data_IF_333028159975
#
_entry.id   IF_333028159975
#
_cell.length_a   1.000
_cell.length_b   1.000
_cell.length_c   1.000
_cell.angle_alpha   90.00
_cell.angle_beta   90.00
_cell.angle_gamma   90.00
#
_symmetry.space_group_name_H-M   'P 1'
#
loop_
_entity.id
_entity.type
_entity.pdbx_description
1 polymer ?
#
# COMPACT_ATOMS: atom_id res chain seq x y z
N UNK A 1 13.91 -27.43 23.09
CA UNK A 1 12.79 -28.19 22.12
C UNK A 1 12.53 -27.46 20.91
N UNK A 2 13.01 -26.54 20.20
CA UNK A 2 12.74 -25.65 19.75
C UNK A 2 11.12 -25.62 18.68
N UNK A 3 10.35 -25.49 18.37
CA UNK A 3 8.85 -25.63 17.78
C UNK A 3 9.08 -25.22 16.53
N UNK A 4 9.91 -24.70 15.35
CA UNK A 4 10.02 -24.22 13.94
C UNK A 4 8.64 -24.18 13.80
N UNK A 5 8.47 -22.82 13.01
CA UNK A 5 7.38 -22.93 12.43
C UNK A 5 7.29 -23.14 10.78
N UNK A 6 5.95 -24.27 10.30
CA UNK A 6 6.40 -24.23 8.59
C UNK A 6 5.35 -23.72 8.10
N UNK A 7 5.94 -23.74 6.12
CA UNK A 7 4.79 -23.64 5.54
C UNK A 7 3.59 -24.46 4.89
N UNK A 8 2.71 -23.86 4.51
CA UNK A 8 1.57 -24.10 3.91
C UNK A 8 2.05 -25.70 2.87
N UNK A 9 3.27 -26.05 2.81
CA UNK A 9 3.91 -27.04 1.78
C UNK A 9 4.68 -27.79 3.36
N UNK A 10 4.41 -27.89 4.51
CA UNK A 10 5.13 -28.23 5.49
C UNK A 10 6.54 -28.11 5.20
N UNK A 11 7.28 -27.10 4.71
CA UNK A 11 8.59 -27.50 4.53
C UNK A 11 8.99 -26.28 6.01
N UNK A 12 10.12 -26.70 6.32
CA UNK A 12 10.98 -25.79 7.37
C UNK A 12 11.74 -24.95 6.88
N UNK A 13 11.18 -23.68 6.79
CA UNK A 13 11.34 -22.23 7.16
C UNK A 13 12.46 -21.59 7.48
N UNK A 14 13.78 -21.64 6.71
CA UNK A 14 15.12 -21.66 7.70
C UNK A 14 15.08 -19.86 7.97
N UNK A 15 15.47 -19.65 9.54
CA UNK A 15 15.50 -18.92 9.81
C UNK A 15 16.75 -18.16 9.64
N UNK A 16 17.20 -18.05 8.10
CA UNK A 16 18.27 -17.17 7.40
C UNK A 16 17.80 -15.64 7.95
N UNK A 17 18.24 -15.27 8.49
CA UNK A 17 17.90 -13.60 8.79
C UNK A 17 17.70 -12.71 8.00
N UNK A 18 16.12 -12.41 8.19
CA UNK A 18 15.97 -11.11 7.49
C UNK A 18 16.06 -10.57 8.41
N UNK A 19 17.33 -9.55 7.96
CA UNK A 19 17.90 -8.04 8.97
C UNK A 19 16.82 -7.23 8.47
N UNK A 20 16.15 -6.97 9.50
CA UNK A 20 15.29 -5.98 9.49
C UNK A 20 15.79 -4.81 10.08
N UNK A 21 16.64 -4.15 9.53
CA UNK A 21 17.37 -3.01 9.77
C UNK A 21 15.84 -1.83 10.05
N UNK A 22 16.22 -1.56 10.98
CA UNK A 22 14.54 -0.81 11.62
C UNK A 22 14.78 1.11 11.10
N UNK A 23 14.22 1.39 10.15
CA UNK A 23 14.73 2.80 9.65
C UNK A 23 14.97 3.82 10.47
N UNK A 24 14.49 3.61 12.35
CA UNK A 24 14.20 4.60 12.89
C UNK A 24 15.44 4.39 14.00
N UNK A 25 15.84 2.95 14.01
CA UNK A 25 17.07 3.27 14.77
C UNK A 25 18.74 2.99 14.53
N UNK A 26 18.15 3.24 13.16
CA UNK A 26 19.50 3.13 12.67
C UNK A 26 19.89 4.94 13.06
N UNK A 27 20.38 5.48 14.11
CA UNK A 27 20.72 6.57 15.02
C UNK A 27 21.49 7.58 13.67
N UNK A 28 21.80 6.93 12.93
CA UNK A 28 22.96 7.75 12.13
C UNK A 28 21.80 8.95 11.12
N UNK A 29 22.75 9.99 10.07
CA UNK A 29 21.07 10.67 9.44
C UNK A 29 21.06 10.17 7.85
N UNK A 30 21.53 8.92 7.94
CA UNK A 30 21.16 8.19 6.78
C UNK A 30 19.48 7.41 6.49
N UNK A 31 19.48 7.14 7.32
CA UNK A 31 18.12 5.95 8.06
C UNK A 31 16.79 7.36 8.09
N UNK A 32 16.77 7.92 8.73
CA UNK A 32 16.23 9.86 8.93
C UNK A 32 15.99 10.33 7.32
N UNK A 33 16.65 10.21 6.03
CA UNK A 33 16.81 10.97 4.58
C UNK A 33 15.40 9.81 4.00
N UNK A 34 16.06 8.45 4.43
CA UNK A 34 14.61 7.40 3.56
C UNK A 34 13.33 6.98 3.90
N UNK A 35 12.49 7.50 5.03
CA UNK A 35 11.63 7.32 6.12
C UNK A 35 10.56 8.96 5.00
N UNK A 36 9.03 8.82 5.05
CA UNK A 36 9.02 10.13 5.11
C UNK A 36 8.42 10.70 6.72
N UNK A 37 8.75 11.94 6.77
CA UNK A 37 8.89 12.66 7.37
C UNK A 37 7.52 13.03 8.18
N UNK A 38 7.07 13.52 9.55
CA UNK A 38 6.05 13.96 9.77
C UNK A 38 5.87 15.33 9.18
N UNK A 39 4.31 15.44 8.85
CA UNK A 39 3.67 16.44 8.29
C UNK A 39 2.19 16.66 8.68
N UNK A 40 2.24 18.23 9.04
CA UNK A 40 0.66 18.33 9.38
C UNK A 40 0.07 19.13 7.99
N UNK A 41 -0.85 18.32 7.60
CA UNK A 41 -1.47 18.99 6.84
C UNK A 41 -3.19 18.07 6.27
N UNK A 42 -4.06 18.75 5.98
CA UNK A 42 -5.33 18.21 5.49
C UNK A 42 -5.42 18.33 4.53
N UNK A 43 -6.27 17.04 3.83
CA UNK A 43 -6.46 17.15 2.32
C UNK A 43 -8.02 16.32 2.58
N UNK A 44 -8.95 17.34 1.75
CA UNK A 44 -10.64 17.24 1.90
C UNK A 44 -11.00 16.93 -0.13
N UNK A 45 -11.43 15.89 -0.40
CA UNK A 45 -12.14 15.62 -1.57
C UNK A 45 -13.91 15.01 -1.00
N UNK A 46 -14.82 16.43 -2.20
CA UNK A 46 -16.08 15.88 -2.12
C UNK A 46 -16.22 14.61 -3.12
N UNK A 47 -17.04 13.76 -2.72
CA UNK A 47 -18.06 13.14 -3.64
C UNK A 47 -19.41 13.21 -3.81
N UNK A 48 -20.02 12.78 -4.96
CA UNK A 48 -21.78 12.67 -4.90
C UNK A 48 -21.75 11.73 -6.18
N UNK A 49 -23.14 10.88 -6.21
CA UNK A 49 -23.65 10.36 -7.33
C UNK A 49 -23.77 10.97 -8.72
N UNK A 50 -23.36 11.03 -9.56
CA UNK A 50 -22.97 11.25 -11.16
C UNK A 50 -24.56 11.84 -11.37
N UNK A 51 -25.60 11.92 -10.64
CA UNK A 51 -26.82 12.44 -11.19
C UNK A 51 -26.94 13.71 -10.26
N UNK A 52 -26.55 14.02 -9.03
CA UNK A 52 -25.99 15.08 -7.94
C UNK A 52 -25.34 15.76 -8.97
N UNK A 53 -23.96 15.36 -9.25
CA UNK A 53 -23.34 16.07 -9.90
C UNK A 53 -23.36 17.10 -11.08
N UNK A 54 -24.12 16.12 -12.03
CA UNK A 54 -24.85 16.96 -13.47
C UNK A 54 -26.02 17.84 -12.68
N UNK A 55 -26.79 17.26 -12.27
CA UNK A 55 -27.73 19.15 -11.55
C UNK A 55 -27.21 19.68 -10.86
N UNK A 56 -26.30 19.89 -10.03
CA UNK A 56 -25.56 20.69 -9.32
C UNK A 56 -24.59 21.51 -10.71
N UNK A 57 -24.08 21.00 -11.51
CA UNK A 57 -22.72 21.59 -12.51
C UNK A 57 -21.21 21.43 -12.00
N UNK A 58 -21.08 20.80 -11.03
CA UNK A 58 -19.61 21.18 -10.58
C UNK A 58 -18.68 20.06 -11.96
N UNK A 59 -17.62 20.40 -11.94
CA UNK A 59 -16.73 19.71 -12.45
C UNK A 59 -16.38 18.93 -12.06
N UNK A 60 -16.51 17.46 -12.65
CA UNK A 60 -16.41 16.16 -12.55
C UNK A 60 -14.76 15.56 -12.86
N UNK A 61 -13.59 16.09 -11.93
CA UNK A 61 -12.12 14.92 -11.83
C UNK A 61 -12.45 13.65 -12.25
N UNK A 62 -13.02 12.85 -11.43
CA UNK A 62 -12.69 11.55 -12.19
C UNK A 62 -13.99 10.70 -11.43
N UNK A 63 -14.05 9.33 -11.60
CA UNK A 63 -15.42 8.41 -11.12
C UNK A 63 -14.26 7.65 -10.29
N UNK A 64 -14.91 7.26 -8.82
CA UNK A 64 -14.42 6.38 -8.50
C UNK A 64 -14.81 4.83 -8.76
N UNK A 65 -13.84 3.70 -9.07
CA UNK A 65 -14.62 2.81 -9.34
C UNK A 65 -13.98 1.45 -8.38
N UNK A 66 -13.43 1.35 -7.79
CA UNK A 66 -12.66 0.18 -6.59
C UNK A 66 -12.46 0.12 -5.66
N UNK A 67 -12.35 -0.32 -4.51
CA UNK A 67 -10.98 -0.45 -3.35
C UNK A 67 -10.81 -1.96 -3.11
N UNK A 68 -9.77 -2.18 -2.73
CA UNK A 68 -9.03 -3.28 -1.59
C UNK A 68 -8.68 -3.29 -1.12
N UNK A 69 -8.85 -3.75 0.14
CA UNK A 69 -7.96 -3.95 1.66
C UNK A 69 -7.93 -5.39 1.94
N UNK A 70 -6.17 -5.40 1.97
CA UNK A 70 -5.78 -6.88 2.44
C UNK A 70 -5.38 -6.36 3.85
N UNK A 71 -5.22 -7.53 4.83
CA UNK A 71 -4.02 -7.88 5.75
C UNK A 71 -3.18 -8.48 5.17
N UNK A 72 -1.74 -7.84 6.30
CA UNK A 72 -0.17 -8.82 5.92
C UNK A 72 0.31 -8.63 6.90
N UNK A 73 1.28 -9.22 7.62
CA UNK A 73 1.75 -9.18 8.77
C UNK A 73 2.83 -7.69 9.05
N UNK A 74 2.77 -7.87 10.15
CA UNK A 74 2.92 -6.46 10.60
C UNK A 74 4.63 -6.20 10.12
N UNK A 75 5.41 -6.88 10.42
CA UNK A 75 6.92 -6.90 10.00
C UNK A 75 6.57 -6.62 8.77
N UNK A 76 5.70 -6.76 7.36
CA UNK A 76 5.85 -6.77 6.07
C UNK A 76 4.83 -5.63 5.51
N UNK A 77 4.22 -4.75 6.56
CA UNK A 77 3.47 -3.80 6.34
C UNK A 77 3.36 -3.00 5.25
N UNK A 78 5.30 -2.55 4.73
CA UNK A 78 5.41 -2.37 3.32
C UNK A 78 4.87 -2.62 2.24
N UNK A 79 4.54 -4.01 2.19
CA UNK A 79 4.56 -4.88 0.85
C UNK A 79 2.85 -4.77 0.90
N UNK A 80 2.31 -4.12 1.57
CA UNK A 80 0.27 -4.39 1.52
C UNK A 80 -0.20 -3.64 -0.10
N UNK A 81 0.75 -2.67 -0.49
CA UNK A 81 0.53 -2.56 -2.14
C UNK A 81 0.44 -4.16 -3.03
N UNK A 82 1.70 -4.07 -3.08
CA UNK A 82 1.62 -5.59 -3.83
C UNK A 82 0.41 -6.64 -3.84
N UNK A 83 0.08 -7.16 -2.76
CA UNK A 83 -1.29 -7.60 -1.84
C UNK A 83 -2.39 -7.23 -2.50
N UNK A 84 -2.67 -5.54 -2.39
CA UNK A 84 -3.92 -5.12 -2.58
C UNK A 84 -4.16 -4.55 -4.03
N UNK A 85 -3.01 -4.35 -5.14
CA UNK A 85 -3.55 -3.96 -6.16
C UNK A 85 -4.12 -5.18 -7.16
N UNK A 86 -3.51 -5.80 -7.10
CA UNK A 86 -3.96 -7.21 -7.94
C UNK A 86 -5.20 -7.60 -7.76
N UNK A 87 -5.49 -7.07 -6.66
CA UNK A 87 -7.07 -7.42 -6.22
C UNK A 87 -8.10 -6.56 -7.15
N UNK A 88 -7.71 -5.22 -7.10
CA UNK A 88 -8.72 -4.18 -7.53
C UNK A 88 -8.46 -4.30 -8.65
N UNK A 89 -7.50 -4.67 -9.78
CA UNK A 89 -7.33 -4.78 -10.94
C UNK A 89 -8.43 -5.68 -11.37
N UNK A 90 -8.26 -7.15 -10.48
CA UNK A 90 -9.17 -8.02 -10.46
C UNK A 90 -10.87 -7.69 -11.00
N UNK A 91 -11.32 -6.94 -9.88
CA UNK A 91 -12.39 -6.38 -9.96
C UNK A 91 -13.20 -5.65 -10.16
N UNK A 92 -12.26 -4.88 -10.95
CA UNK A 92 -12.44 -3.68 -12.31
C UNK A 92 -12.28 -4.23 -13.41
N UNK A 93 -11.20 -6.05 -13.74
CA UNK A 93 -11.53 -5.98 -14.77
C UNK A 93 -10.73 -5.41 -15.59
N UNK A 94 -9.70 -4.26 -15.49
CA UNK A 94 -8.77 -3.39 -16.52
C UNK A 94 -7.69 -4.11 -16.28
N UNK A 95 -6.55 -4.23 -17.66
CA UNK A 95 -5.13 -4.82 -17.38
C UNK A 95 -4.48 -4.25 -16.61
N UNK A 96 -3.15 -4.09 -16.69
CA UNK A 96 -2.19 -3.23 -16.13
C UNK A 96 -1.57 -2.19 -16.71
N UNK A 97 -1.73 -2.39 -18.11
CA UNK A 97 -1.16 -1.17 -19.30
C UNK A 97 -2.48 -0.60 -19.49
N UNK A 98 -3.70 -0.79 -19.10
CA UNK A 98 -4.46 0.35 -19.24
C UNK A 98 -4.81 1.32 -17.80
N UNK A 99 -4.02 1.30 -16.99
CA UNK A 99 -3.19 2.22 -15.82
C UNK A 99 -2.45 2.92 -16.48
N UNK A 100 -2.52 4.32 -16.31
CA UNK A 100 -1.70 5.18 -16.79
C UNK A 100 -1.04 5.89 -16.13
N UNK A 101 -0.94 5.92 -14.35
CA UNK A 101 -0.18 6.22 -13.53
C UNK A 101 -0.40 5.34 -12.07
N UNK A 102 0.57 5.76 -10.96
CA UNK A 102 0.33 4.16 -10.25
C UNK A 102 0.91 5.72 -9.01
N UNK A 103 -0.25 6.20 -8.14
CA UNK A 103 0.15 6.71 -6.71
C UNK A 103 0.27 5.78 -5.20
N UNK A 104 2.00 5.12 -5.96
CA UNK A 104 2.14 4.87 -4.40
C UNK A 104 2.60 5.13 -3.49
N UNK A 105 2.20 5.30 -2.32
CA UNK A 105 2.92 6.19 -1.14
C UNK A 105 4.20 5.17 -0.73
N UNK A 106 5.37 6.72 -0.65
CA UNK A 106 6.55 5.72 -0.70
C UNK A 106 7.31 6.51 1.30
N UNK A 107 6.74 5.12 1.93
CA UNK A 107 6.55 5.46 3.35
C UNK A 107 8.15 5.63 3.59
N UNK A 108 8.86 4.44 3.23
CA UNK A 108 10.30 4.09 2.81
C UNK A 108 11.22 4.22 1.61
N UNK A 109 12.27 4.58 1.58
CA UNK A 109 12.72 4.49 0.24
C UNK A 109 13.68 3.76 0.69
N UNK A 110 14.38 2.45 -0.37
CA UNK A 110 15.27 1.09 0.14
C UNK A 110 16.65 2.09 -0.74
#
# INVERSE_FOLDING_TARGET
MSSGFKDTAGREVAEDGVQYEDPKTDHGDKGRQRARGHHGQVAQSHRACRSTAARLGPRVLGKYITASVVGVALLLMGVGPWAAIPLAIEKTGVTKEAVDGWEINKAFGS
#
